data_IF_274500763700
#
_entry.id   IF_274500763700
#
_cell.length_a   1.000
_cell.length_b   1.000
_cell.length_c   1.000
_cell.angle_alpha   90.00
_cell.angle_beta   90.00
_cell.angle_gamma   90.00
#
_symmetry.space_group_name_H-M   'P 1'
#
loop_
_entity.id
_entity.type
_entity.pdbx_description
1 polymer ?
#
# COMPACT_ATOMS: atom_id res chain seq x y z
N UNK A 1 18.21 32.83 -16.53
CA UNK A 1 18.14 31.51 -15.79
C UNK A 1 16.71 30.56 -16.55
N UNK A 2 17.12 29.36 -17.23
CA UNK A 2 15.97 28.73 -17.93
C UNK A 2 15.17 27.67 -17.18
N UNK A 3 14.02 27.08 -17.35
CA UNK A 3 13.21 26.59 -16.78
C UNK A 3 13.53 25.06 -17.66
N UNK A 4 14.11 23.64 -17.01
CA UNK A 4 14.21 22.83 -17.91
C UNK A 4 13.24 21.48 -16.85
N UNK A 5 13.22 20.48 -18.09
CA UNK A 5 12.76 19.58 -17.67
C UNK A 5 13.32 18.22 -17.81
N UNK A 6 13.05 17.15 -17.20
CA UNK A 6 14.07 16.02 -17.57
C UNK A 6 12.76 14.99 -17.23
N UNK A 7 12.82 14.28 -18.15
CA UNK A 7 11.66 12.90 -18.19
C UNK A 7 12.88 11.38 -18.21
N UNK A 8 12.85 10.33 -17.41
CA UNK A 8 13.34 9.07 -17.90
C UNK A 8 13.58 8.68 -18.70
N UNK A 9 13.86 8.07 -19.84
CA UNK A 9 13.47 7.61 -20.81
C UNK A 9 13.23 5.91 -20.42
N UNK A 10 13.66 5.39 -19.20
CA UNK A 10 13.55 4.30 -18.59
C UNK A 10 12.93 4.20 -17.10
N UNK A 11 11.72 3.86 -16.74
CA UNK A 11 11.34 3.88 -15.53
C UNK A 11 12.57 3.42 -14.13
N UNK A 12 12.37 4.26 -13.72
CA UNK A 12 12.93 4.24 -12.42
C UNK A 12 12.43 2.88 -11.38
N UNK A 13 12.94 2.12 -10.74
CA UNK A 13 12.45 1.27 -10.00
C UNK A 13 12.27 1.71 -9.05
N UNK A 14 11.22 1.01 -7.96
CA UNK A 14 10.87 1.50 -6.68
C UNK A 14 12.06 1.41 -5.71
N UNK A 15 12.11 2.64 -4.22
CA UNK A 15 12.98 2.77 -3.69
C UNK A 15 13.44 4.63 -3.98
N UNK A 16 14.49 4.53 -3.06
CA UNK A 16 14.68 5.64 -3.00
C UNK A 16 16.01 6.34 -4.44
N UNK A 17 15.41 7.37 -4.87
CA UNK A 17 16.52 7.68 -5.24
C UNK A 17 17.33 9.45 -4.87
N UNK A 18 18.26 9.76 -5.60
CA UNK A 18 18.68 11.22 -5.14
C UNK A 18 19.18 11.59 -6.46
N UNK A 19 18.25 12.85 -7.06
CA UNK A 19 18.36 13.39 -8.11
C UNK A 19 19.69 15.26 -7.88
N UNK A 20 20.32 15.09 -8.88
CA UNK A 20 20.82 16.61 -8.88
C UNK A 20 21.18 17.21 -10.29
N UNK A 21 21.05 18.08 -10.43
CA UNK A 21 21.05 19.34 -11.42
C UNK A 21 22.58 19.63 -11.78
N UNK A 22 23.43 19.95 -12.37
CA UNK A 22 24.64 20.78 -12.93
C UNK A 22 24.74 21.21 -14.27
N UNK A 23 24.63 22.47 -14.71
CA UNK A 23 24.91 23.14 -16.12
C UNK A 23 26.51 23.07 -16.77
N UNK A 24 26.50 22.80 -18.08
CA UNK A 24 27.80 23.02 -18.23
C UNK A 24 27.95 23.77 -19.70
N UNK A 25 28.87 25.12 -19.39
CA UNK A 25 28.94 25.78 -20.74
C UNK A 25 29.24 25.44 -21.91
N UNK A 26 29.73 26.15 -22.81
CA UNK A 26 29.60 26.02 -24.00
C UNK A 26 30.94 25.70 -24.45
N UNK A 27 31.83 25.91 -23.50
CA UNK A 27 33.41 25.79 -23.55
C UNK A 27 33.72 24.36 -22.79
N UNK A 28 32.36 24.07 -22.22
CA UNK A 28 32.90 22.37 -21.85
C UNK A 28 32.68 22.02 -20.07
N UNK A 29 32.95 23.47 -19.27
CA UNK A 29 33.51 24.00 -17.93
C UNK A 29 31.90 23.40 -17.39
N UNK A 30 31.88 22.24 -16.30
CA UNK A 30 30.35 21.81 -15.54
C UNK A 30 30.43 22.89 -13.98
N UNK A 31 29.23 23.68 -14.01
CA UNK A 31 29.19 24.32 -12.73
C UNK A 31 28.71 23.30 -11.47
N UNK A 32 28.63 23.95 -10.70
CA UNK A 32 28.09 23.42 -9.32
C UNK A 32 26.95 22.51 -9.78
N UNK A 33 26.80 21.57 -8.76
CA UNK A 33 25.67 20.57 -8.92
C UNK A 33 24.69 21.57 -7.74
N UNK A 34 23.49 21.43 -7.60
CA UNK A 34 22.51 21.82 -6.90
C UNK A 34 22.35 20.46 -5.85
N UNK A 35 21.75 20.85 -4.84
CA UNK A 35 21.72 20.14 -3.61
C UNK A 35 20.90 18.74 -4.23
N UNK A 36 20.75 17.97 -3.45
CA UNK A 36 19.94 16.46 -3.77
C UNK A 36 18.54 16.92 -3.75
N UNK A 37 17.78 16.14 -4.67
CA UNK A 37 16.28 16.14 -4.61
C UNK A 37 15.78 14.62 -4.05
N UNK A 38 15.21 13.83 -3.34
CA UNK A 38 15.19 12.62 -2.61
C UNK A 38 13.53 12.39 -3.19
N UNK A 39 14.05 11.15 -4.14
CA UNK A 39 12.51 10.59 -4.48
C UNK A 39 12.19 9.45 -4.30
N UNK A 40 11.46 9.41 -3.30
CA UNK A 40 11.01 7.66 -3.18
C UNK A 40 9.99 7.30 -4.36
N UNK A 41 10.16 6.27 -5.23
CA UNK A 41 9.04 5.63 -5.68
C UNK A 41 8.81 4.04 -4.97
N UNK A 42 7.42 4.14 -5.23
CA UNK A 42 6.43 3.01 -4.57
C UNK A 42 5.44 2.68 -5.97
N UNK A 43 5.63 1.65 -6.34
CA UNK A 43 4.64 1.21 -7.51
C UNK A 43 4.41 -0.27 -7.12
N UNK A 44 4.08 -0.68 -6.15
CA UNK A 44 3.84 -2.16 -5.34
C UNK A 44 2.42 -1.87 -5.48
N UNK A 45 1.59 -3.18 -6.01
CA UNK A 45 0.16 -3.35 -5.27
C UNK A 45 0.08 -3.71 -3.88
N UNK A 46 -0.61 -3.31 -2.48
CA UNK A 46 -0.72 -3.72 -1.56
C UNK A 46 -1.26 -5.04 -1.32
N UNK A 47 -0.61 -5.92 -0.49
CA UNK A 47 -0.29 -7.08 -0.28
C UNK A 47 -1.64 -7.96 0.01
N UNK A 48 -2.24 -8.85 -0.72
CA UNK A 48 -3.85 -9.48 -0.51
C UNK A 48 -4.24 -9.89 0.91
N UNK A 49 -4.98 -8.52 1.54
CA UNK A 49 -5.63 -9.50 2.99
C UNK A 49 -5.81 -10.55 2.87
N UNK A 50 -5.24 -11.13 4.61
CA UNK A 50 -5.67 -12.69 4.98
C UNK A 50 -7.17 -12.81 6.14
N UNK A 51 -8.11 -13.32 5.43
CA UNK A 51 -8.29 -13.58 7.29
C UNK A 51 -8.75 -15.08 7.58
N UNK A 52 -8.16 -14.99 8.99
CA UNK A 52 -7.08 -16.11 9.48
C UNK A 52 -8.28 -16.72 10.29
N UNK A 53 -9.40 -15.77 10.90
CA UNK A 53 -9.86 -16.57 11.53
C UNK A 53 -11.64 -15.86 11.44
N UNK A 54 -12.43 -16.77 11.25
CA UNK A 54 -14.00 -16.00 11.86
C UNK A 54 -14.73 -16.69 12.61
N UNK A 55 -14.96 -15.93 13.46
CA UNK A 55 -15.63 -16.74 15.11
C UNK A 55 -17.40 -16.29 14.97
N UNK A 56 -18.27 -17.43 15.32
CA UNK A 56 -19.58 -17.04 16.20
C UNK A 56 -19.63 -17.18 17.28
N UNK A 57 -20.32 -15.94 17.77
CA UNK A 57 -20.68 -15.83 19.24
C UNK A 57 -21.60 -15.96 19.50
N UNK A 58 -23.07 -16.59 18.38
CA UNK A 58 -24.38 -16.90 18.49
C UNK A 58 -24.55 -18.12 19.14
N UNK A 59 -25.55 -18.51 20.44
CA UNK A 59 -25.73 -20.26 20.36
C UNK A 59 -26.86 -20.10 19.26
N UNK A 60 -26.75 -21.97 19.39
CA UNK A 60 -26.72 -22.86 19.82
C UNK A 60 -25.15 -23.26 19.63
N UNK A 61 -24.51 -22.94 18.45
CA UNK A 61 -23.55 -23.29 17.87
C UNK A 61 -22.53 -21.86 18.06
N UNK A 62 -21.33 -22.04 19.07
CA UNK A 62 -20.44 -21.04 19.28
C UNK A 62 -18.63 -21.59 18.73
N UNK A 63 -18.25 -20.12 18.37
CA UNK A 63 -17.09 -20.78 18.11
C UNK A 63 -15.88 -20.34 16.70
N UNK A 64 -14.87 -21.18 16.40
CA UNK A 64 -14.49 -20.83 15.33
C UNK A 64 -15.22 -20.93 14.05
N UNK A 65 -15.25 -20.52 12.95
CA UNK A 65 -15.82 -20.93 11.90
C UNK A 65 -14.57 -21.59 10.56
N UNK A 66 -14.96 -22.79 10.67
CA UNK A 66 -13.97 -23.60 9.73
C UNK A 66 -14.19 -22.94 7.75
N UNK A 67 -13.45 -23.36 6.96
CA UNK A 67 -13.79 -23.01 5.75
C UNK A 67 -14.97 -23.92 5.22
N UNK A 68 -15.83 -23.28 5.03
CA UNK A 68 -16.90 -23.89 4.30
C UNK A 68 -18.16 -23.94 5.39
N UNK A 69 -17.93 -23.84 6.48
CA UNK A 69 -18.99 -23.47 7.27
C UNK A 69 -19.99 -22.41 7.10
N UNK A 70 -20.83 -22.40 7.88
CA UNK A 70 -21.98 -21.29 8.23
C UNK A 70 -22.07 -20.79 9.54
N UNK A 71 -22.43 -19.55 9.61
CA UNK A 71 -22.94 -19.15 11.35
C UNK A 71 -24.71 -18.42 11.27
N UNK A 72 -25.26 -18.50 12.75
CA UNK A 72 -26.36 -17.30 13.01
C UNK A 72 -26.08 -16.36 13.66
N UNK A 73 -24.73 -15.49 13.36
CA UNK A 73 -23.80 -14.51 13.94
C UNK A 73 -24.30 -13.53 12.92
N UNK A 74 -25.32 -12.43 13.20
CA UNK A 74 -25.11 -11.55 12.51
C UNK A 74 -24.03 -9.76 12.24
N UNK A 75 -23.39 -10.71 13.33
CA UNK A 75 -22.23 -9.56 13.47
C UNK A 75 -20.52 -10.24 13.55
N UNK A 76 -20.56 -11.64 12.73
CA UNK A 76 -19.33 -12.14 13.31
C UNK A 76 -18.14 -11.55 12.94
N UNK A 77 -17.12 -11.65 14.03
CA UNK A 77 -16.08 -11.10 14.15
C UNK A 77 -15.02 -11.96 13.32
N UNK A 78 -14.37 -11.09 12.30
CA UNK A 78 -13.37 -11.51 11.92
C UNK A 78 -11.97 -10.74 11.85
N UNK A 79 -11.17 -11.91 11.97
CA UNK A 79 -9.68 -11.00 12.31
C UNK A 79 -8.58 -11.66 10.74
N UNK A 80 -7.74 -11.04 10.64
CA UNK A 80 -6.75 -10.81 9.29
C UNK A 80 -5.58 -10.19 9.99
N UNK A 81 -4.90 -9.89 8.66
CA UNK A 81 -3.37 -9.24 8.32
C UNK A 81 -3.89 -8.79 6.74
N UNK A 82 -3.70 -7.82 6.71
CA UNK A 82 -3.72 -6.62 5.76
C UNK A 82 -2.08 -5.91 5.40
N UNK A 83 -1.55 -5.42 4.64
CA UNK A 83 -0.64 -4.39 4.30
C UNK A 83 -1.30 -3.05 4.98
N UNK A 84 -0.29 -2.45 5.29
CA UNK A 84 -0.72 -1.14 6.74
C UNK A 84 -1.08 0.01 5.74
N UNK A 85 -2.03 0.31 5.88
CA UNK A 85 -2.64 1.68 5.79
C UNK A 85 -3.57 1.49 4.21
N UNK A 86 -3.58 0.17 3.78
CA UNK A 86 -4.71 -0.20 2.67
C UNK A 86 -5.48 -0.34 3.13
N UNK A 87 -6.36 -0.33 2.07
CA UNK A 87 -7.89 -0.39 2.45
C UNK A 87 -8.42 -1.47 1.91
N UNK A 88 -8.86 -2.01 2.89
CA UNK A 88 -9.88 -3.86 2.92
C UNK A 88 -11.38 -2.94 3.05
N UNK A 89 -11.80 -4.24 1.78
CA UNK A 89 -13.09 -4.14 1.90
C UNK A 89 -13.77 -5.53 2.17
N UNK A 90 -14.75 -5.37 2.67
CA UNK A 90 -15.76 -6.86 3.46
C UNK A 90 -16.81 -6.98 2.34
N UNK A 91 -16.99 -8.38 1.44
CA UNK A 91 -18.00 -8.56 0.62
C UNK A 91 -18.70 -9.89 1.37
N UNK A 92 -19.50 -9.94 1.15
CA UNK A 92 -20.39 -11.09 1.32
C UNK A 92 -21.51 -11.25 -0.52
N UNK A 93 -20.54 -11.87 -1.06
CA UNK A 93 -20.50 -12.23 -2.24
C UNK A 93 -20.29 -11.42 -3.65
N UNK A 94 -20.98 -10.17 -4.01
CA UNK A 94 -21.10 -9.23 -4.81
C UNK A 94 -21.22 -8.00 -3.80
N UNK A 95 -21.98 -8.24 -2.39
CA UNK A 95 -22.41 -6.85 -1.74
C UNK A 95 -21.56 -6.41 -1.27
N UNK A 96 -20.90 -5.38 -1.08
CA UNK A 96 -20.22 -4.37 0.13
C UNK A 96 -20.75 -4.49 1.49
N UNK A 97 -19.93 -4.80 2.26
CA UNK A 97 -20.56 -4.80 3.94
C UNK A 97 -19.98 -4.02 4.18
N UNK A 98 -18.91 -3.24 3.94
CA UNK A 98 -18.03 -2.43 5.21
C UNK A 98 -16.21 -2.16 4.24
N UNK A 99 -16.00 -1.00 4.55
CA UNK A 99 -14.57 -0.80 4.25
C UNK A 99 -13.60 -0.32 5.63
N UNK A 100 -12.79 -0.75 5.76
CA UNK A 100 -11.37 -0.32 6.98
C UNK A 100 -10.77 0.06 6.34
N UNK A 101 -9.53 0.86 6.88
CA UNK A 101 -8.17 1.00 6.87
C UNK A 101 -7.41 -0.13 7.86
N UNK A 102 -6.34 -0.48 6.77
CA UNK A 102 -5.77 -1.47 7.60
C UNK A 102 -4.68 -0.66 8.79
N UNK A 103 -4.44 -0.96 10.30
CA UNK A 103 -3.80 -0.68 10.64
C UNK A 103 -2.14 -0.23 10.39
N UNK A 104 -1.70 1.05 10.59
CA UNK A 104 -0.21 0.79 10.41
C UNK A 104 0.10 0.88 11.99
N UNK A 105 1.10 -0.13 12.16
CA UNK A 105 1.38 -0.60 13.76
C UNK A 105 3.08 0.09 12.96
N UNK A 106 2.85 1.88 13.45
CA UNK A 106 3.91 2.55 12.97
C UNK A 106 4.30 3.00 14.73
N UNK A 107 5.53 2.43 15.09
CA UNK A 107 6.09 2.79 16.31
C UNK A 107 7.25 3.29 16.06
#
# INVERSE_FOLDING_TARGET
>A
MGNWTFTPTTALTDGSHSLSAAATDAAGNVGAASSAFTLTIDTAAPAIPVISTVTDNVAPVTGDITAGGSTNDAMPVLTGTAEANSTISIFDGTTLLGTITADCSCR
#
